data_IF_085956060015
#
_entry.id   IF_085956060015
#
_cell.length_a   1.000
_cell.length_b   1.000
_cell.length_c   1.000
_cell.angle_alpha   90.00
_cell.angle_beta   90.00
_cell.angle_gamma   90.00
#
_symmetry.space_group_name_H-M   'P 1'
#
loop_
_entity.id
_entity.type
_entity.pdbx_description
1 polymer ?
#
# COMPACT_ATOMS: atom_id res chain seq x y z
N UNK A 1 -13.69 2.49 18.69
CA UNK A 1 -12.58 1.37 19.50
C UNK A 1 -12.86 0.13 18.50
N UNK A 2 -13.35 -0.76 17.87
CA UNK A 2 -13.05 -1.43 16.90
C UNK A 2 -12.19 -1.06 15.71
N UNK A 3 -12.74 0.14 14.94
CA UNK A 3 -11.38 0.61 14.06
C UNK A 3 -10.33 0.90 14.10
N UNK A 4 -10.15 1.93 15.21
CA UNK A 4 -8.62 1.87 15.55
C UNK A 4 -7.88 0.49 16.08
N UNK A 5 -8.35 -0.58 16.94
CA UNK A 5 -7.64 -1.76 17.02
C UNK A 5 -7.53 -2.51 15.56
N UNK A 6 -8.11 -2.68 14.71
CA UNK A 6 -8.22 -3.61 13.57
C UNK A 6 -7.17 -2.70 12.54
N UNK A 7 -7.46 -1.47 12.50
CA UNK A 7 -6.89 -0.49 11.59
C UNK A 7 -5.15 0.32 12.12
N UNK A 8 -4.90 -0.53 13.38
CA UNK A 8 -3.17 -0.06 14.04
C UNK A 8 -3.00 -1.95 14.15
N UNK A 9 -3.75 -2.90 13.96
CA UNK A 9 -2.80 -4.17 14.03
C UNK A 9 -2.04 -4.32 12.71
N UNK A 10 -1.20 -5.11 13.85
CA UNK A 10 0.23 -5.99 12.74
C UNK A 10 -0.64 -7.00 12.11
N UNK A 11 -0.15 -7.20 10.88
CA UNK A 11 -0.28 -8.35 10.37
C UNK A 11 1.03 -8.64 9.38
N UNK A 12 1.01 -9.72 8.09
CA UNK A 12 1.98 -10.06 7.12
C UNK A 12 2.51 -9.06 6.56
N UNK A 13 1.62 -8.21 6.21
CA UNK A 13 1.83 -7.56 5.05
C UNK A 13 2.33 -5.99 5.49
N UNK A 14 1.77 -6.00 6.58
CA UNK A 14 1.97 -4.82 7.21
C UNK A 14 2.68 -4.61 8.77
N UNK A 15 4.10 -5.18 9.32
CA UNK A 15 4.60 -5.74 10.39
C UNK A 15 4.79 -4.72 11.33
N UNK A 16 3.45 -4.26 11.63
CA UNK A 16 3.46 -2.53 12.73
C UNK A 16 4.05 -2.92 13.86
N UNK A 17 4.42 -3.68 14.19
CA UNK A 17 5.13 -4.61 15.49
C UNK A 17 6.56 -4.77 15.48
N UNK A 18 7.26 -4.53 14.14
CA UNK A 18 8.75 -4.39 13.87
C UNK A 18 9.25 -3.84 14.50
N UNK A 19 10.57 -4.10 15.61
CA UNK A 19 11.07 -3.64 16.38
C UNK A 19 12.29 -2.46 15.61
N UNK A 20 12.31 -2.86 14.39
CA UNK A 20 13.01 -1.56 13.80
C UNK A 20 12.40 -0.55 13.29
N UNK A 21 11.26 -0.69 12.19
CA UNK A 21 10.35 0.15 12.02
C UNK A 21 9.29 0.97 12.65
N UNK A 22 8.96 0.26 13.94
CA UNK A 22 8.30 0.92 14.95
C UNK A 22 9.39 2.01 16.05
N UNK A 23 10.94 1.75 16.05
CA UNK A 23 11.34 2.76 16.77
C UNK A 23 11.80 4.00 15.67
N UNK A 24 12.04 3.62 14.38
CA UNK A 24 12.15 4.88 13.28
C UNK A 24 11.48 5.29 13.27
N UNK A 25 10.13 4.68 13.55
CA UNK A 25 8.66 5.79 13.25
C UNK A 25 8.28 6.33 14.32
N UNK A 26 8.81 6.15 15.89
CA UNK A 26 8.48 6.57 16.99
C UNK A 26 9.93 7.78 17.25
N UNK A 27 10.95 7.53 16.56
CA UNK A 27 12.11 8.90 16.97
C UNK A 27 11.20 9.40 15.82
N UNK A 28 10.74 9.38 14.61
CA UNK A 28 10.50 10.40 13.78
C UNK A 28 9.41 11.17 14.02
N UNK A 29 8.11 10.71 14.72
CA UNK A 29 7.08 11.58 15.35
C UNK A 29 7.56 12.15 16.71
N UNK A 30 8.34 11.79 17.36
CA UNK A 30 8.87 11.99 18.67
C UNK A 30 7.58 12.46 19.67
N UNK A 31 7.09 13.16 20.16
CA UNK A 31 6.42 13.88 21.10
C UNK A 31 5.16 14.60 20.50
N UNK A 32 5.10 14.37 18.83
CA UNK A 32 3.53 14.87 18.45
C UNK A 32 2.47 13.68 18.58
N UNK A 33 1.33 14.47 19.49
CA UNK A 33 0.10 13.96 19.32
C UNK A 33 -0.83 14.29 18.28
N UNK A 34 -0.89 14.91 17.22
CA UNK A 34 -2.02 15.44 16.57
C UNK A 34 -1.52 14.20 15.10
N UNK A 35 -2.66 13.54 15.06
CA UNK A 35 -2.71 12.43 13.80
C UNK A 35 -2.07 12.72 12.85
N UNK A 36 -2.73 14.22 12.62
CA UNK A 36 -2.27 14.15 11.21
C UNK A 36 -0.67 14.89 10.63
N UNK A 37 -0.20 15.38 12.12
CA UNK A 37 0.96 15.95 11.77
C UNK A 37 2.20 15.04 12.26
N UNK A 38 1.47 13.64 12.60
CA UNK A 38 2.33 12.36 13.20
C UNK A 38 2.45 11.86 10.94
N UNK A 39 1.47 11.59 10.33
CA UNK A 39 1.20 11.32 9.35
C UNK A 39 1.83 12.17 8.46
N UNK A 40 2.27 13.06 8.52
CA UNK A 40 2.87 14.10 7.63
C UNK A 40 4.17 14.03 7.73
N UNK A 41 4.75 13.95 8.68
CA UNK A 41 6.31 13.40 9.16
C UNK A 41 7.28 12.17 8.93
N UNK A 42 6.26 11.19 9.02
CA UNK A 42 6.30 9.61 8.74
C UNK A 42 6.31 10.11 6.74
N UNK A 43 5.26 10.64 6.55
CA UNK A 43 5.03 10.82 4.74
C UNK A 43 6.37 11.13 4.71
N UNK A 44 6.55 12.81 4.57
CA UNK A 44 7.73 13.68 4.07
C UNK A 44 9.10 12.85 4.54
N UNK A 45 9.63 11.63 5.77
CA UNK A 45 10.19 10.95 6.11
C UNK A 45 11.08 10.27 5.10
N UNK A 46 9.79 9.54 4.58
CA UNK A 46 9.59 8.23 3.14
C UNK A 46 10.09 8.96 2.49
N UNK A 47 9.41 9.79 1.97
CA UNK A 47 9.69 10.36 0.68
C UNK A 47 11.44 11.37 0.42
N UNK A 48 12.01 11.80 1.44
CA UNK A 48 13.30 11.89 1.67
C UNK A 48 14.34 10.89 1.97
N UNK A 49 13.65 9.67 2.39
CA UNK A 49 14.83 8.57 3.14
C UNK A 49 15.08 7.66 1.59
N UNK A 50 13.79 7.32 1.07
CA UNK A 50 13.98 6.36 0.02
C UNK A 50 14.48 6.93 -1.42
N UNK A 51 14.90 6.31 -2.08
CA UNK A 51 15.09 6.03 -3.54
C UNK A 51 14.50 5.14 -4.36
N UNK A 52 13.75 5.67 -5.05
CA UNK A 52 12.70 4.97 -5.74
C UNK A 52 13.80 3.64 -6.80
N UNK A 53 14.00 2.14 -6.83
CA UNK A 53 13.97 1.17 -7.85
C UNK A 53 13.25 0.28 -7.87
N UNK A 54 12.76 0.14 -9.49
CA UNK A 54 11.67 -1.02 -9.67
C UNK A 54 12.57 -2.49 -9.44
N UNK A 55 13.63 -2.60 -9.20
CA UNK A 55 14.48 -4.24 -9.42
C UNK A 55 14.61 -4.10 -8.03
N UNK A 56 14.60 -3.29 -6.78
CA UNK A 56 14.90 -3.67 -5.59
C UNK A 56 13.98 -5.12 -5.04
N UNK A 57 14.78 -6.17 -4.62
CA UNK A 57 14.18 -7.05 -3.79
C UNK A 57 14.60 -7.31 -2.79
N UNK A 58 13.58 -6.48 -1.73
CA UNK A 58 13.64 -6.40 -0.50
C UNK A 58 13.13 -7.90 0.45
N UNK A 59 13.68 -8.60 1.47
CA UNK A 59 13.36 -9.71 1.60
C UNK A 59 12.16 -9.04 2.53
N UNK A 60 12.08 -7.61 3.25
CA UNK A 60 11.03 -7.27 4.34
C UNK A 60 11.21 -5.53 4.03
N UNK A 61 10.07 -4.77 4.48
CA UNK A 61 9.74 -3.50 4.91
C UNK A 61 10.80 -2.77 6.43
N UNK A 62 11.65 -3.47 6.92
CA UNK A 62 12.89 -3.62 7.62
C UNK A 62 13.67 -3.20 6.65
N UNK A 63 13.85 -3.75 5.89
CA UNK A 63 15.10 -3.69 4.41
C UNK A 63 14.81 -2.66 3.97
N UNK A 64 13.49 -2.31 3.08
CA UNK A 64 13.23 -1.65 2.60
C UNK A 64 13.85 0.04 3.33
N UNK A 65 13.75 -0.27 4.51
CA UNK A 65 14.14 1.04 5.30
C UNK A 65 15.60 1.26 5.96
N UNK A 66 16.30 0.12 5.59
CA UNK A 66 18.02 0.14 5.70
C UNK A 66 18.49 0.23 4.91
N UNK A 67 18.24 -0.05 3.32
CA UNK A 67 18.67 -0.43 2.06
C UNK A 67 18.67 0.71 1.79
N UNK A 68 17.35 1.82 1.77
CA UNK A 68 16.64 2.88 1.53
C UNK A 68 16.01 2.91 -0.01
N UNK A 69 15.72 1.64 -0.72
CA UNK A 69 15.34 1.34 -2.08
C UNK A 69 14.24 0.95 -2.08
N UNK A 70 13.19 1.29 -3.14
CA UNK A 70 11.85 0.80 -2.40
C UNK A 70 11.18 0.37 -3.78
N UNK A 71 10.21 -0.21 -4.28
CA UNK A 71 9.38 -0.33 -5.24
C UNK A 71 8.18 0.51 -5.09
N UNK A 72 7.60 0.92 -5.99
CA UNK A 72 6.17 1.53 -5.90
C UNK A 72 5.12 1.04 -4.62
N UNK A 73 5.01 -0.15 -4.44
CA UNK A 73 4.28 -1.10 -3.76
C UNK A 73 4.97 -0.28 -2.04
N UNK A 74 6.19 -0.83 -2.21
CA UNK A 74 6.87 -0.68 -0.46
C UNK A 74 7.01 0.78 -0.05
N UNK A 75 7.04 1.73 -0.55
CA UNK A 75 6.05 2.69 0.00
C UNK A 75 5.19 3.19 0.80
N UNK A 76 3.98 2.56 -0.29
CA UNK A 76 2.69 2.33 0.13
C UNK A 76 2.34 1.54 1.35
N UNK A 77 3.10 0.17 1.61
CA UNK A 77 2.44 -0.55 2.75
C UNK A 77 3.57 0.23 3.71
N UNK A 78 5.24 0.75 3.27
CA UNK A 78 5.86 1.17 5.06
C UNK A 78 5.13 2.12 5.33
N UNK A 79 4.65 3.18 4.55
CA UNK A 79 3.99 4.41 5.00
C UNK A 79 2.95 4.15 6.15
N UNK A 80 2.06 3.04 5.70
CA UNK A 80 1.27 2.34 6.44
C UNK A 80 1.19 1.69 7.81
N UNK A 81 2.37 1.09 7.39
CA UNK A 81 3.16 0.13 8.77
C UNK A 81 3.78 1.25 9.60
N UNK A 82 4.66 2.26 9.40
CA UNK A 82 4.98 3.26 10.38
C UNK A 82 3.62 3.80 10.96
N UNK A 83 2.37 4.36 10.06
CA UNK A 83 1.41 5.61 10.41
C UNK A 83 0.55 4.28 11.97
N UNK A 84 0.54 2.97 11.79
CA UNK A 84 0.30 2.27 12.68
C UNK A 84 0.64 1.54 13.37
N UNK A 85 2.01 1.79 13.77
CA UNK A 85 2.87 1.87 14.75
C UNK A 85 3.08 3.09 15.67
N UNK A 86 2.66 3.81 15.13
CA UNK A 86 2.46 5.27 15.82
C UNK A 86 1.27 5.47 16.93
N UNK A 87 0.46 4.52 16.41
CA UNK A 87 -0.59 4.47 16.65
C UNK A 87 -2.18 5.21 15.77
N UNK A 88 -1.67 5.75 14.24
CA UNK A 88 -2.31 6.45 14.14
C UNK A 88 -2.99 4.95 13.23
N UNK A 89 -4.69 5.20 12.77
CA UNK A 89 -5.00 3.79 12.18
C UNK A 89 -5.12 4.17 10.48
N UNK A 90 -4.09 3.00 9.74
CA UNK A 90 -3.95 3.14 8.22
C UNK A 90 -4.23 2.06 7.73
N UNK A 91 -4.30 2.41 6.77
CA UNK A 91 -4.82 0.99 5.41
C UNK A 91 -3.90 1.10 4.21
N UNK A 92 -3.54 0.08 3.76
CA UNK A 92 -2.74 0.21 2.23
C UNK A 92 -3.99 -0.03 1.61
N UNK A 93 -3.52 0.76 0.17
CA UNK A 93 -5.07 0.44 -0.96
C UNK A 93 -4.20 -0.02 -2.15
N UNK A 94 -5.11 -0.93 -2.53
CA UNK A 94 -4.68 -1.48 -3.81
C UNK A 94 -5.61 -1.96 -4.79
N UNK A 95 -4.54 -1.25 -6.55
CA UNK A 95 -5.36 -0.96 -6.91
C UNK A 95 -4.17 -0.84 -7.92
N UNK A 96 -4.54 0.17 -9.21
CA UNK A 96 -3.82 0.36 -10.42
C UNK A 96 -3.62 1.93 -10.63
N UNK A 97 -2.36 1.92 -10.86
CA UNK A 97 -2.47 3.92 -11.95
C UNK A 97 -2.69 3.46 -13.15
N UNK A 98 -3.40 4.40 -13.79
CA UNK A 98 -3.97 4.48 -15.36
C UNK A 98 -2.88 5.76 -15.90
N UNK A 99 -2.34 5.06 -17.18
CA UNK A 99 -1.22 5.93 -17.59
C UNK A 99 -2.04 6.40 -19.35
N UNK A 100 -1.49 8.31 -19.32
CA UNK A 100 -2.19 8.53 -20.89
C UNK A 100 -2.48 8.10 -21.70
N UNK A 101 -1.20 6.67 -21.98
CA UNK A 101 -1.60 5.54 -22.96
C UNK A 101 -2.17 4.58 -23.14
N UNK A 102 -3.30 4.41 -22.35
CA UNK A 102 -4.48 3.69 -21.52
C UNK A 102 -3.31 2.39 -20.98
N UNK A 103 -2.26 2.09 -21.03
CA UNK A 103 -2.07 1.57 -20.37
C UNK A 103 -1.76 1.30 -18.35
N UNK A 104 -2.18 0.48 -17.67
CA UNK A 104 -2.17 0.46 -16.13
C UNK A 104 -0.59 -0.25 -15.65
N UNK A 105 -0.34 0.34 -14.43
CA UNK A 105 0.53 -0.36 -13.70
C UNK A 105 -0.19 -0.86 -12.07
N UNK A 106 0.52 -2.21 -11.78
CA UNK A 106 -0.45 -2.43 -10.35
C UNK A 106 0.00 -1.03 -8.98
N UNK A 107 -0.81 -0.62 -8.24
CA UNK A 107 0.29 0.41 -7.45
C UNK A 107 -0.58 0.09 -6.23
N UNK A 108 0.04 0.38 -5.10
CA UNK A 108 -0.02 0.35 -3.39
C UNK A 108 -0.15 2.11 -3.07
N UNK A 109 -0.63 2.67 -2.48
CA UNK A 109 -0.90 3.46 -1.47
C UNK A 109 -1.48 3.34 -0.03
N UNK A 110 -1.51 4.78 0.34
CA UNK A 110 -1.69 4.80 2.10
C UNK A 110 -2.76 5.18 1.89
N UNK A 111 -4.15 5.09 2.91
CA UNK A 111 -5.12 5.86 3.49
C UNK A 111 -5.08 6.01 4.96
N UNK A 112 -4.63 6.97 5.21
CA UNK A 112 -4.80 6.86 7.06
C UNK A 112 -6.19 7.76 7.49
N UNK A 113 -6.91 7.23 8.66
CA UNK A 113 -8.02 7.87 9.52
C UNK A 113 -7.80 8.80 10.06
N UNK A 114 -8.42 9.53 10.29
CA UNK A 114 -8.09 11.10 10.75
C UNK A 114 -9.71 11.04 11.82
N UNK A 115 -9.48 11.45 12.96
CA UNK A 115 -10.97 11.51 13.85
C UNK A 115 -11.74 12.68 13.35
N UNK A 116 -13.25 11.88 13.18
CA UNK A 116 -14.04 14.12 12.66
C UNK A 116 -14.11 13.81 11.17
N UNK A 117 -13.06 13.49 10.75
CA UNK A 117 -12.39 13.65 9.01
C UNK A 117 -12.62 12.55 8.02
N UNK A 118 -12.34 11.34 8.91
CA UNK A 118 -12.57 10.08 8.44
C UNK A 118 -10.80 9.57 7.62
N UNK A 119 -11.17 9.00 5.75
CA UNK A 119 -10.23 8.35 5.38
C UNK A 119 -9.27 9.09 4.49
N UNK A 120 -8.10 9.63 4.66
CA UNK A 120 -6.84 10.52 3.92
C UNK A 120 -6.45 9.86 2.82
N UNK A 121 -6.40 10.11 1.70
CA UNK A 121 -5.55 9.27 1.17
C UNK A 121 -3.96 9.62 1.12
N UNK A 122 -2.55 8.83 1.05
CA UNK A 122 -1.69 9.39 0.73
C UNK A 122 -0.90 8.27 -0.01
N UNK A 123 -0.34 8.73 -0.88
CA UNK A 123 0.64 8.34 -2.00
C UNK A 123 2.14 9.10 -1.76
N UNK A 124 2.98 8.03 -1.25
CA UNK A 124 4.56 8.51 -0.96
C UNK A 124 5.06 8.02 -2.09
N UNK A 125 5.32 7.01 -2.91
CA UNK A 125 5.71 6.82 -4.73
C UNK A 125 5.87 7.54 -5.22
N UNK A 126 4.26 8.36 -6.09
CA UNK A 126 4.18 9.39 -6.60
C UNK A 126 4.75 11.14 -6.05
N UNK A 127 4.34 10.53 -4.33
CA UNK A 127 4.75 12.18 -3.49
C UNK A 127 6.16 12.68 -3.55
N UNK A 128 7.02 10.88 -4.00
CA UNK A 128 8.66 11.08 -4.56
C UNK A 128 9.09 11.71 -5.25
N UNK A 129 8.31 12.19 -6.42
CA UNK A 129 8.67 12.74 -7.59
C UNK A 129 9.41 12.21 -7.98
N UNK A 130 10.15 10.41 -8.08
CA UNK A 130 10.96 9.80 -8.55
C UNK A 130 11.10 9.73 -10.22
N UNK A 131 10.37 10.51 -11.00
CA UNK A 131 10.04 10.46 -11.98
C UNK A 131 9.35 9.20 -12.62
N UNK A 132 9.17 8.30 -11.96
CA UNK A 132 8.53 6.73 -12.47
C UNK A 132 7.28 6.89 -13.42
N UNK A 133 6.73 8.02 -12.94
CA UNK A 133 5.67 8.33 -13.75
C UNK A 133 5.26 9.62 -14.85
N UNK A 134 4.88 9.91 -15.58
CA UNK A 134 4.34 11.24 -16.24
C UNK A 134 3.05 11.60 -15.34
N UNK A 135 3.97 12.72 -14.05
CA UNK A 135 2.94 13.27 -13.52
C UNK A 135 2.62 14.72 -13.60
N UNK A 136 1.17 15.29 -13.77
CA UNK A 136 0.92 16.39 -14.51
C UNK A 136 0.73 17.49 -12.92
N UNK A 137 1.13 16.71 -12.05
CA UNK A 137 1.35 17.89 -10.75
C UNK A 137 2.58 18.17 -10.82
N UNK A 138 2.78 19.71 -10.73
CA UNK A 138 3.90 20.45 -10.31
C UNK A 138 5.07 20.17 -9.35
N UNK A 139 4.09 19.59 -8.19
CA UNK A 139 4.44 19.76 -6.04
C UNK A 139 4.06 18.23 -6.10
N UNK A 140 3.91 17.12 -6.28
CA UNK A 140 3.75 16.46 -6.13
C UNK A 140 3.73 15.61 -4.74
N UNK A 141 4.98 16.33 -4.02
CA UNK A 141 5.49 16.30 -2.68
C UNK A 141 4.32 16.78 -1.40
N UNK A 142 3.84 17.60 -1.85
CA UNK A 142 2.55 18.57 -1.29
C UNK A 142 1.22 17.36 -1.56
N UNK A 143 1.36 17.70 -3.24
CA UNK A 143 -0.02 16.83 -3.70
C UNK A 143 -0.55 15.82 -2.97
N UNK A 144 0.60 14.85 -3.09
CA UNK A 144 0.38 13.65 -2.96
C UNK A 144 -0.25 13.48 -1.17
N UNK A 145 -0.21 14.08 -0.65
CA UNK A 145 -0.94 14.16 1.07
C UNK A 145 -1.40 14.82 1.46
N UNK A 146 -2.85 13.97 1.54
CA UNK A 146 -4.25 14.47 0.89
C UNK A 146 -5.01 14.45 0.20
N UNK A 147 -4.31 13.86 -1.26
CA UNK A 147 -5.25 14.17 -2.43
C UNK A 147 -4.70 12.59 -3.18
N UNK A 148 -5.46 12.42 -4.23
CA UNK A 148 -5.20 11.68 -5.20
C UNK A 148 -5.39 12.50 -6.63
N UNK A 149 -4.95 12.25 -7.78
CA UNK A 149 -4.80 12.35 -9.16
C UNK A 149 -6.77 11.30 -9.62
N UNK A 150 -6.53 11.95 -10.95
CA UNK A 150 -7.97 10.85 -11.37
C UNK A 150 -7.21 9.20 -12.19
N UNK A 151 -5.71 9.39 -11.96
CA UNK A 151 -5.11 7.76 -12.38
C UNK A 151 -5.22 6.57 -11.63
N UNK A 152 -5.73 6.85 -10.57
CA UNK A 152 -5.83 6.06 -9.20
C UNK A 152 -7.16 5.07 -9.10
N UNK A 153 -6.93 3.87 -9.33
CA UNK A 153 -8.63 3.48 -9.79
C UNK A 153 -8.17 1.79 -8.70
N UNK A 154 -9.07 1.89 -7.25
CA UNK A 154 -9.08 1.26 -6.07
C UNK A 154 -9.55 0.54 -6.30
N UNK A 155 -8.95 -0.90 -6.20
CA UNK A 155 -9.78 -2.38 -6.30
C UNK A 155 -9.71 -2.88 -4.44
N UNK A 156 -8.86 -2.88 -4.01
CA UNK A 156 -9.41 -3.25 -2.81
C UNK A 156 -8.33 -2.16 -1.72
N UNK A 157 -9.19 -1.83 -0.37
CA UNK A 157 -8.62 -1.16 0.61
C UNK A 157 -8.63 -1.83 1.96
N UNK A 158 -7.32 -2.22 2.80
CA UNK A 158 -6.94 -3.37 3.24
C UNK A 158 -6.92 -4.45 3.08
N UNK A 159 -6.29 -6.08 3.93
CA UNK A 159 -5.61 -6.96 3.72
C UNK A 159 -7.58 -7.66 4.08
N UNK A 160 -7.44 -8.27 2.81
CA UNK A 160 -8.70 -9.32 2.67
C UNK A 160 -8.65 -10.53 3.12
N UNK A 161 -9.16 -10.96 3.75
CA UNK A 161 -9.40 -12.59 4.18
C UNK A 161 -10.82 -12.94 3.73
N UNK A 162 -10.24 -13.66 2.75
CA UNK A 162 -11.88 -14.57 1.85
C UNK A 162 -11.47 -15.85 2.73
N UNK A 163 -13.06 -16.35 3.35
CA UNK A 163 -12.38 -17.54 3.43
C UNK A 163 -12.83 -18.78 2.34
N UNK A 164 -12.40 -19.84 2.76
CA UNK A 164 -12.91 -20.73 1.87
C UNK A 164 -14.26 -20.92 1.50
N UNK A 165 -14.82 -21.03 -0.03
CA UNK A 165 -16.39 -21.63 0.13
C UNK A 165 -16.96 -23.23 0.75
N UNK A 166 -15.56 -23.84 0.15
CA UNK A 166 -15.40 -25.46 0.61
C UNK A 166 -14.21 -25.76 1.60
N UNK A 167 -14.65 -26.22 2.82
CA UNK A 167 -13.44 -26.64 3.21
C UNK A 167 -12.56 -27.84 2.96
N UNK A 168 -13.26 -28.63 1.88
CA UNK A 168 -12.38 -29.65 1.21
C UNK A 168 -11.58 -29.15 -0.14
N UNK A 169 -12.08 -27.62 -0.37
CA UNK A 169 -11.23 -27.27 -1.40
C UNK A 169 -9.67 -27.10 -1.79
N UNK A 170 -9.44 -26.91 -2.72
CA UNK A 170 -7.67 -26.22 -2.92
C UNK A 170 -7.56 -25.03 -3.40
N UNK A 171 -6.70 -24.70 -2.74
CA UNK A 171 -6.37 -23.24 -2.85
C UNK A 171 -5.31 -22.27 -3.49
N UNK A 172 -5.05 -21.73 -4.67
CA UNK A 172 -4.22 -21.18 -5.08
C UNK A 172 -3.84 -19.19 -3.92
N UNK A 173 -2.63 -19.43 -3.84
CA UNK A 173 -2.08 -17.60 -2.89
C UNK A 173 -0.36 -16.94 -4.10
N UNK A 174 -1.00 -16.03 -4.68
CA UNK A 174 0.20 -15.37 -5.09
C UNK A 174 0.93 -14.51 -4.08
N UNK A 175 2.49 -14.89 -4.04
CA UNK A 175 3.15 -14.19 -3.27
C UNK A 175 2.85 -12.87 -3.10
N UNK A 176 2.68 -12.19 -4.37
CA UNK A 176 2.58 -10.50 -4.48
C UNK A 176 1.21 -10.45 -4.63
N UNK A 177 0.19 -10.07 -3.99
CA UNK A 177 -1.14 -10.19 -4.75
C UNK A 177 -1.61 -8.85 -5.68
N UNK A 178 -2.40 -8.36 -6.15
CA UNK A 178 -2.42 -7.17 -7.22
C UNK A 178 -3.50 -6.65 -6.00
N UNK A 179 -4.29 -7.57 -5.01
CA UNK A 179 -5.40 -7.06 -4.56
C UNK A 179 -5.42 -7.09 -2.91
N UNK A 180 -4.32 -7.60 -2.51
CA UNK A 180 -3.82 -7.85 -0.91
C UNK A 180 -5.16 -8.54 -0.53
N UNK A 181 -4.83 -9.77 -0.75
CA UNK A 181 -6.24 -10.90 -0.85
C UNK A 181 -5.15 -12.26 -0.48
N UNK A 182 -6.01 -12.83 0.55
CA UNK A 182 -5.40 -13.89 1.08
C UNK A 182 -5.76 -15.51 0.02
N UNK A 183 -7.25 -15.48 -0.69
CA UNK A 183 -7.22 -16.38 -1.55
C UNK A 183 -7.17 -16.12 -3.59
N UNK A 184 -7.04 -16.23 -4.21
CA UNK A 184 -6.95 -15.78 -5.57
C UNK A 184 -7.35 -16.69 -6.33
N UNK A 185 -7.45 -17.86 -6.32
CA UNK A 185 -8.39 -19.03 -6.93
C UNK A 185 -8.68 -20.79 -5.84
N UNK A 186 -9.98 -20.74 -6.38
CA UNK A 186 -10.05 -21.98 -5.43
C UNK A 186 -10.91 -23.08 -6.07
N UNK A 187 -10.31 -24.22 -5.94
CA UNK A 187 -10.88 -25.18 -6.99
C UNK A 187 -11.04 -26.57 -6.31
N UNK A 188 -12.19 -27.53 -7.04
CA UNK A 188 -12.47 -28.60 -6.60
C UNK A 188 -11.43 -29.60 -6.14
N UNK A 189 -10.94 -30.61 -5.26
CA UNK A 189 -9.79 -31.61 -5.55
C UNK A 189 -10.32 -32.48 -6.29
N UNK A 190 -11.42 -32.39 -7.48
CA UNK A 190 -12.16 -33.54 -8.86
C UNK A 190 -11.45 -32.59 -9.72
N UNK A 191 -11.54 -31.32 -9.72
CA UNK A 191 -10.59 -30.95 -11.32
C UNK A 191 -9.88 -31.74 -11.63
N UNK A 192 -10.08 -32.26 -12.92
CA UNK A 192 -8.63 -32.65 -14.01
C UNK A 192 -8.04 -31.58 -14.85
N UNK A 193 -8.66 -30.48 -14.29
CA UNK A 193 -7.52 -29.32 -15.18
C UNK A 193 -8.10 -28.15 -15.57
N UNK A 194 -8.00 -27.03 -15.19
CA UNK A 194 -8.04 -26.17 -15.58
C UNK A 194 -6.85 -24.97 -16.27
N UNK A 195 -7.29 -23.99 -17.08
CA UNK A 195 -6.27 -22.90 -17.06
C UNK A 195 -6.86 -21.06 -17.04
N UNK A 196 -6.00 -20.70 -16.11
CA UNK A 196 -6.32 -19.03 -15.52
C UNK A 196 -5.44 -18.58 -16.12
N UNK A 197 -5.56 -17.12 -16.57
CA UNK A 197 -4.60 -16.13 -16.98
C UNK A 197 -5.26 -14.86 -16.07
N UNK A 198 -4.18 -14.14 -15.46
CA UNK A 198 -4.36 -12.74 -14.72
C UNK A 198 -3.59 -11.70 -15.55
N UNK A 199 -4.08 -11.37 -16.59
CA UNK A 199 -3.16 -10.41 -17.55
C UNK A 199 -3.73 -9.02 -16.18
N UNK A 200 -2.35 -7.63 -16.51
CA UNK A 200 -2.71 -6.30 -16.16
C UNK A 200 -3.96 -5.65 -16.64
N UNK A 201 -4.74 -4.59 -16.48
CA UNK A 201 -5.80 -4.41 -16.96
C UNK A 201 -5.61 -3.36 -17.44
N UNK A 202 -6.12 -3.13 -18.96
CA UNK A 202 -6.02 -2.14 -19.93
C UNK A 202 -7.12 -1.52 -20.03
N UNK A 203 -7.00 -0.27 -20.55
CA UNK A 203 -7.97 0.87 -20.50
C UNK A 203 -8.46 0.67 -21.69
N UNK A 204 -9.72 0.01 -22.53
CA UNK A 204 -10.47 -0.07 -23.65
C UNK A 204 -10.35 1.14 -24.36
N UNK A 205 -11.18 2.01 -23.50
CA UNK A 205 -11.79 3.55 -24.25
C UNK A 205 -12.06 4.47 -22.69
N UNK A 206 -11.77 5.52 -23.04
CA UNK A 206 -12.08 6.66 -22.43
C UNK A 206 -12.78 7.87 -23.45
N UNK A 207 -13.83 8.43 -22.72
CA UNK A 207 -14.61 9.78 -23.37
C UNK A 207 -14.01 11.25 -23.10
#
# INVERSE_FOLDING_TARGET
RQLYREYTAANSYIPSDDEYISSVAAAVVGNIRNPYEKASQLYSYIIRRLEYNAEAEPESLADVLRNRQARARDYGLLLTTMLRAVGVPARPVSGFLVHGNKRSTGHLWSEFYLPEFGWVPADPALGSGSGMYELEQENPFDFYFGNLDNQHISFSRHVRRIPKVDPSSLTRVIDEPYALQNIFEEYSPEMEGYRSHWPDIRVVDWW
#
